data_IF_960223657592
#
_entry.id   IF_960223657592
#
_cell.length_a   1.000
_cell.length_b   1.000
_cell.length_c   1.000
_cell.angle_alpha   90.00
_cell.angle_beta   90.00
_cell.angle_gamma   90.00
#
_symmetry.space_group_name_H-M   'P 1'
#
loop_
_entity.id
_entity.type
_entity.pdbx_description
1 polymer ?
#
# COMPACT_ATOMS: atom_id res chain seq x y z
N UNK A 1 -31.28 23.37 12.05
CA UNK A 1 -31.41 22.26 12.75
C UNK A 1 -31.15 21.80 14.03
N UNK A 2 -31.81 22.03 15.31
CA UNK A 2 -31.82 22.75 16.02
C UNK A 2 -31.01 21.87 16.89
N UNK A 3 -29.95 22.01 17.95
CA UNK A 3 -29.20 21.19 18.73
C UNK A 3 -30.29 20.61 19.96
N UNK A 4 -31.30 20.27 19.90
CA UNK A 4 -32.00 19.85 20.75
C UNK A 4 -32.07 18.71 20.88
N UNK A 5 -30.85 18.15 20.98
CA UNK A 5 -30.97 16.13 20.80
C UNK A 5 -29.34 15.90 21.35
N UNK A 6 -28.42 17.05 21.28
CA UNK A 6 -27.28 16.63 21.63
C UNK A 6 -26.72 16.46 22.85
N UNK A 7 -26.48 14.88 23.52
CA UNK A 7 -26.21 14.55 24.89
C UNK A 7 -24.73 14.39 24.76
N UNK A 8 -24.21 15.40 25.61
CA UNK A 8 -22.71 15.87 25.85
C UNK A 8 -22.29 14.65 26.27
N UNK A 9 -21.16 13.82 25.43
CA UNK A 9 -20.64 12.48 25.70
C UNK A 9 -19.78 12.75 26.91
N UNK A 10 -19.91 12.00 27.54
CA UNK A 10 -19.08 11.54 29.19
C UNK A 10 -17.47 11.12 28.95
N UNK A 11 -16.84 11.96 28.59
CA UNK A 11 -15.48 12.00 28.58
C UNK A 11 -14.63 11.91 29.97
N UNK A 12 -13.99 11.08 30.17
CA UNK A 12 -13.52 10.64 31.36
C UNK A 12 -11.80 11.14 30.78
N UNK A 13 -10.86 12.11 32.22
CA UNK A 13 -9.68 12.33 31.41
C UNK A 13 -8.68 11.56 32.48
N UNK A 14 -7.66 10.83 31.65
CA UNK A 14 -6.64 10.03 32.23
C UNK A 14 -5.28 10.82 32.05
N UNK A 15 -4.60 10.70 32.91
CA UNK A 15 -3.06 11.05 33.11
C UNK A 15 -2.94 12.63 32.96
N UNK A 16 -3.82 13.23 33.76
CA UNK A 16 -4.11 14.75 33.72
C UNK A 16 -4.13 15.14 33.14
N UNK A 17 -4.97 14.72 31.96
CA UNK A 17 -5.61 15.24 31.05
C UNK A 17 -4.93 15.15 29.43
N UNK A 18 -4.00 14.14 29.31
CA UNK A 18 -3.26 13.93 28.01
C UNK A 18 -3.92 12.60 27.16
N UNK A 19 -4.82 11.72 27.98
CA UNK A 19 -5.74 11.04 27.50
C UNK A 19 -6.96 10.98 27.83
N UNK A 20 -8.18 11.86 26.83
CA UNK A 20 -9.75 11.71 27.27
C UNK A 20 -10.51 10.69 26.29
N UNK A 21 -10.90 9.91 26.97
CA UNK A 21 -11.56 9.22 26.90
C UNK A 21 -13.36 9.06 26.97
N UNK A 22 -14.01 8.92 25.90
CA UNK A 22 -15.31 8.88 25.56
C UNK A 22 -16.09 7.67 25.88
N UNK A 23 -16.53 7.16 27.15
CA UNK A 23 -16.56 6.05 27.53
C UNK A 23 -18.20 5.49 26.40
N UNK A 24 -19.21 6.80 26.49
CA UNK A 24 -20.43 6.08 25.66
C UNK A 24 -20.03 5.66 24.12
N UNK A 25 -18.76 5.85 23.56
CA UNK A 25 -18.87 5.23 22.67
C UNK A 25 -17.99 4.36 22.68
N UNK A 26 -16.15 3.89 23.59
CA UNK A 26 -15.95 3.06 23.99
C UNK A 26 -16.71 1.73 24.25
N UNK A 27 -18.27 2.00 24.85
CA UNK A 27 -19.02 0.93 25.28
C UNK A 27 -19.79 -0.10 24.55
N UNK A 28 -20.06 0.91 23.40
CA UNK A 28 -21.13 0.60 22.53
C UNK A 28 -20.37 0.18 21.10
N UNK A 29 -19.08 0.31 21.14
CA UNK A 29 -17.86 -0.44 19.77
C UNK A 29 -16.85 -0.88 20.70
N UNK A 30 -17.42 -1.62 21.65
CA UNK A 30 -16.07 -2.23 22.78
C UNK A 30 -15.23 -3.37 21.74
N UNK A 31 -16.43 -4.11 20.70
CA UNK A 31 -15.41 -4.95 20.18
C UNK A 31 -14.68 -4.65 19.08
N UNK A 32 -15.00 -3.10 18.80
CA UNK A 32 -13.98 -2.12 17.24
C UNK A 32 -12.67 -2.19 18.49
N UNK A 33 -12.87 -1.36 19.65
CA UNK A 33 -11.69 -0.97 20.74
C UNK A 33 -10.70 -2.31 20.92
N UNK A 34 -11.65 -3.43 20.37
CA UNK A 34 -10.45 -4.44 21.13
C UNK A 34 -9.39 -5.03 19.75
N UNK A 35 -10.20 -5.21 18.76
CA UNK A 35 -9.74 -4.97 18.10
C UNK A 35 -8.42 -4.02 17.45
N UNK A 36 -8.97 -2.86 17.98
CA UNK A 36 -7.40 -1.44 17.54
C UNK A 36 -6.82 -2.44 18.37
N UNK A 37 -6.81 -2.65 20.05
CA UNK A 37 -5.91 -2.91 20.70
C UNK A 37 -4.81 -4.00 20.27
N UNK A 38 -5.61 -5.05 19.46
CA UNK A 38 -4.92 -6.33 18.77
C UNK A 38 -4.12 -5.91 17.80
N UNK A 39 -4.79 -5.22 17.13
CA UNK A 39 -3.77 -4.71 15.37
C UNK A 39 -2.17 -3.85 16.24
N UNK A 40 -2.54 -3.00 16.89
CA UNK A 40 -1.33 -2.25 17.50
C UNK A 40 -0.29 -2.96 18.26
N UNK A 41 -0.98 -3.91 19.10
CA UNK A 41 0.10 -5.20 19.95
C UNK A 41 0.48 -5.25 18.53
N UNK A 42 0.13 -6.32 17.27
CA UNK A 42 0.42 -6.96 16.63
C UNK A 42 1.57 -6.28 15.55
N UNK A 43 1.20 -4.72 15.75
CA UNK A 43 2.32 -3.52 14.45
C UNK A 43 3.27 -3.36 15.14
N UNK A 44 3.49 -2.93 16.24
CA UNK A 44 4.16 -3.28 17.93
C UNK A 44 5.49 -4.25 17.39
N UNK A 45 4.54 -5.56 17.63
CA UNK A 45 5.47 -6.79 17.53
C UNK A 45 6.13 -7.07 15.90
N UNK A 46 5.25 -6.77 14.96
CA UNK A 46 5.78 -6.93 13.90
C UNK A 46 7.08 -5.77 13.53
N UNK A 47 6.95 -4.60 13.92
CA UNK A 47 8.16 -3.80 13.86
C UNK A 47 9.56 -4.41 14.36
N UNK A 48 8.83 -4.62 15.98
CA UNK A 48 10.05 -5.36 16.55
C UNK A 48 10.62 -6.73 15.75
N UNK A 49 10.40 -7.17 15.52
CA UNK A 49 11.01 -8.39 14.47
C UNK A 49 11.38 -8.08 13.13
N UNK A 50 10.95 -6.93 12.73
CA UNK A 50 11.77 -6.23 11.29
C UNK A 50 13.16 -5.91 11.85
N UNK A 51 13.45 -5.49 12.76
CA UNK A 51 14.34 -4.61 13.34
C UNK A 51 15.26 -5.67 13.97
N UNK A 52 14.85 -6.59 14.50
CA UNK A 52 16.00 -7.36 15.97
C UNK A 52 15.98 -8.99 15.06
N UNK A 53 14.93 -9.62 14.32
CA UNK A 53 14.71 -10.74 13.82
C UNK A 53 15.55 -11.45 12.58
N UNK A 54 15.91 -12.46 12.81
CA UNK A 54 16.68 -12.99 11.27
C UNK A 54 15.11 -13.09 10.02
N UNK A 55 15.84 -13.41 8.95
CA UNK A 55 14.69 -13.79 8.11
C UNK A 55 13.25 -15.20 7.89
N UNK A 56 13.81 -16.22 9.10
CA UNK A 56 12.89 -16.83 9.62
C UNK A 56 11.74 -16.16 10.68
N UNK A 57 12.50 -15.65 11.19
CA UNK A 57 11.70 -14.91 12.38
C UNK A 57 10.70 -13.73 11.32
N UNK A 58 11.42 -12.89 10.64
CA UNK A 58 10.44 -12.13 9.96
C UNK A 58 8.93 -12.93 8.65
N UNK A 59 10.04 -14.03 8.33
CA UNK A 59 8.83 -14.53 7.84
C UNK A 59 7.58 -15.23 8.83
N UNK A 60 7.87 -16.09 9.88
CA UNK A 60 6.86 -16.43 10.88
C UNK A 60 6.06 -15.28 11.73
N UNK A 61 6.49 -13.98 11.62
CA UNK A 61 6.06 -12.54 12.02
C UNK A 61 5.02 -12.42 11.06
N UNK A 62 5.26 -12.60 9.71
CA UNK A 62 4.65 -11.70 8.71
C UNK A 62 3.58 -13.24 8.69
N UNK A 63 3.60 -14.24 8.31
CA UNK A 63 1.89 -15.49 8.86
C UNK A 63 1.23 -15.06 10.40
N UNK A 64 1.83 -14.79 11.30
CA UNK A 64 1.40 -14.41 12.23
C UNK A 64 0.62 -13.20 12.32
N UNK A 65 1.30 -12.31 11.61
CA UNK A 65 0.31 -10.88 11.75
C UNK A 65 -1.03 -11.09 10.48
N UNK A 66 -0.84 -11.64 9.70
CA UNK A 66 -1.85 -12.00 8.90
C UNK A 66 -2.91 -12.86 9.48
N UNK A 67 -2.59 -14.13 9.97
CA UNK A 67 -3.37 -14.93 10.68
C UNK A 67 -4.10 -14.00 11.90
N UNK A 68 -3.38 -13.29 12.76
CA UNK A 68 -4.12 -12.75 13.79
C UNK A 68 -5.34 -11.78 13.09
N UNK A 69 -4.58 -10.92 12.06
CA UNK A 69 -5.43 -9.93 11.35
C UNK A 69 -6.83 -10.10 10.84
N UNK A 70 -6.72 -11.57 10.62
CA UNK A 70 -8.05 -11.99 9.29
C UNK A 70 -8.66 -12.46 10.39
N UNK A 71 -8.55 -13.64 11.42
CA UNK A 71 -9.29 -14.14 12.29
C UNK A 71 -10.00 -13.26 13.25
N UNK A 72 -9.01 -11.89 13.87
CA UNK A 72 -9.44 -11.07 14.77
C UNK A 72 -10.71 -10.00 13.72
N UNK A 73 -10.68 -9.86 12.74
CA UNK A 73 -11.45 -8.79 11.94
C UNK A 73 -12.87 -9.46 11.80
N UNK A 74 -12.90 -11.09 11.53
CA UNK A 74 -14.03 -11.36 11.42
C UNK A 74 -14.99 -11.88 12.48
N UNK A 75 -14.12 -11.95 13.63
CA UNK A 75 -14.38 -12.27 14.90
C UNK A 75 -15.15 -11.01 15.70
N UNK A 76 -14.10 -9.78 15.13
CA UNK A 76 -14.89 -8.54 16.22
C UNK A 76 -15.15 -7.51 15.53
N UNK A 77 -15.23 -6.94 14.28
CA UNK A 77 -15.77 -6.45 13.42
C UNK A 77 -17.27 -6.56 12.45
N UNK A 78 -18.08 -6.03 12.48
CA UNK A 78 -19.53 -6.23 11.69
C UNK A 78 -18.95 -6.84 10.47
N UNK A 79 -19.60 -8.09 9.88
CA UNK A 79 -19.32 -8.28 8.68
C UNK A 79 -18.79 -7.58 7.42
N UNK A 80 -19.54 -6.25 7.33
CA UNK A 80 -19.11 -4.86 5.93
C UNK A 80 -18.09 -4.86 6.46
N UNK A 81 -17.54 -4.50 7.38
CA UNK A 81 -16.59 -3.45 7.88
C UNK A 81 -15.32 -4.44 7.91
N UNK A 82 -15.47 -6.00 8.11
CA UNK A 82 -14.44 -7.00 8.63
C UNK A 82 -13.98 -7.34 6.79
N UNK A 83 -15.24 -7.80 5.90
CA UNK A 83 -14.74 -7.88 4.65
C UNK A 83 -14.02 -6.62 3.80
N UNK A 84 -14.10 -5.37 4.11
CA UNK A 84 -13.99 -4.36 3.56
C UNK A 84 -11.87 -4.26 4.11
N UNK A 85 -12.00 -4.55 5.57
CA UNK A 85 -10.37 -4.74 5.75
C UNK A 85 -9.94 -5.79 5.73
N UNK A 86 -10.22 -7.21 4.96
CA UNK A 86 -9.87 -8.02 4.35
C UNK A 86 -9.32 -7.62 2.96
N UNK A 87 -10.27 -6.95 2.07
CA UNK A 87 -9.93 -6.54 1.03
C UNK A 87 -9.05 -5.45 0.92
N UNK A 88 -8.83 -4.60 1.61
CA UNK A 88 -7.95 -3.54 1.32
C UNK A 88 -6.58 -4.29 1.84
N UNK A 89 -5.98 -5.28 3.16
CA UNK A 89 -5.06 -5.94 3.32
C UNK A 89 -4.59 -6.68 2.35
N UNK A 90 -5.48 -6.96 2.02
CA UNK A 90 -5.04 -8.07 0.73
C UNK A 90 -4.23 -7.29 -0.41
N UNK A 91 -5.16 -6.59 -0.88
CA UNK A 91 -5.03 -5.62 -1.93
C UNK A 91 -3.55 -5.15 -1.32
N UNK A 92 -3.39 -4.80 -0.69
CA UNK A 92 -1.91 -3.98 0.32
C UNK A 92 -0.54 -5.17 -0.17
N UNK A 93 -1.06 -6.27 0.44
CA UNK A 93 0.17 -7.48 -0.07
C UNK A 93 -0.01 -7.94 -1.09
N UNK A 94 -1.05 -8.39 -2.26
CA UNK A 94 -0.97 -8.76 -3.58
C UNK A 94 -0.10 -7.38 -4.22
N UNK A 95 -0.44 -6.02 -4.29
CA UNK A 95 0.92 -5.38 -4.57
C UNK A 95 2.38 -5.45 -3.67
N UNK A 96 2.87 -6.37 -4.64
CA UNK A 96 4.40 -6.79 -3.52
C UNK A 96 5.07 -5.53 -3.54
N UNK A 97 5.63 -5.08 -2.40
CA UNK A 97 6.69 -3.97 -2.74
C UNK A 97 7.61 -4.35 -2.53
N UNK A 98 8.39 -4.09 -3.36
CA UNK A 98 10.03 -4.80 -3.75
C UNK A 98 11.40 -3.43 -3.70
N UNK A 99 11.42 -3.75 -1.97
CA UNK A 99 12.00 -2.01 -1.45
C UNK A 99 13.52 -2.33 -2.24
N UNK A 100 14.07 -0.95 -2.77
CA UNK A 100 15.26 -0.73 -3.19
C UNK A 100 15.59 -1.78 -4.55
N UNK A 101 14.67 -2.56 -4.76
CA UNK A 101 15.45 -3.26 -6.14
C UNK A 101 15.74 -2.20 -7.13
N UNK A 102 14.68 -1.69 -7.65
CA UNK A 102 14.48 -0.45 -9.18
C UNK A 102 15.42 0.51 -8.57
N UNK A 103 15.83 1.48 -7.49
CA UNK A 103 16.40 2.25 -7.44
C UNK A 103 17.57 1.49 -6.63
N UNK A 104 18.21 0.72 -6.51
CA UNK A 104 19.19 0.20 -6.42
C UNK A 104 19.76 0.10 -7.90
N UNK A 105 19.20 -0.38 -8.81
CA UNK A 105 19.55 -0.38 -10.13
C UNK A 105 19.88 0.95 -11.01
N UNK A 106 18.75 1.59 -10.93
CA UNK A 106 19.18 3.36 -10.90
C UNK A 106 20.37 3.89 -10.78
N UNK A 107 20.66 3.55 -9.49
CA UNK A 107 21.63 4.12 -9.13
C UNK A 107 22.94 3.16 -8.60
N UNK A 108 22.84 1.90 -9.30
CA UNK A 108 23.99 1.59 -9.31
C UNK A 108 25.68 2.42 -9.50
N UNK A 109 26.64 1.93 -9.39
CA UNK A 109 28.02 2.56 -9.59
C UNK A 109 28.81 1.61 -10.76
N UNK A 110 29.31 1.89 -11.78
CA UNK A 110 29.72 1.54 -13.00
C UNK A 110 30.66 0.36 -12.67
N UNK A 111 31.16 0.29 -11.56
CA UNK A 111 31.93 -0.62 -10.94
C UNK A 111 31.06 -2.08 -10.47
N UNK A 112 29.86 -1.77 -10.49
CA UNK A 112 29.10 -3.03 -10.21
C UNK A 112 28.26 -3.64 -11.54
N UNK A 113 27.58 -2.32 -11.95
CA UNK A 113 26.89 -2.67 -13.41
C UNK A 113 27.19 -1.95 -14.33
N UNK A 114 28.52 -2.15 -15.00
CA UNK A 114 28.82 -1.53 -16.08
C UNK A 114 27.93 -0.57 -17.20
N UNK A 115 26.89 -0.85 -17.51
CA UNK A 115 25.78 -1.01 -18.31
C UNK A 115 24.52 -0.87 -17.41
N UNK A 116 25.01 0.32 -16.76
CA UNK A 116 23.94 0.94 -15.97
C UNK A 116 23.22 2.35 -16.13
N UNK A 117 21.77 2.77 -15.90
CA UNK A 117 22.21 4.24 -16.30
C UNK A 117 22.50 4.90 -15.29
N UNK A 118 23.53 4.76 -14.30
CA UNK A 118 24.47 5.69 -13.64
C UNK A 118 23.69 6.83 -13.20
N UNK A 119 22.71 7.00 -12.57
CA UNK A 119 22.18 8.15 -11.71
C UNK A 119 22.83 9.06 -10.65
N UNK A 120 23.08 9.80 -9.83
CA UNK A 120 23.47 10.00 -8.70
C UNK A 120 22.14 10.28 -7.93
N UNK A 121 22.35 9.84 -6.58
CA UNK A 121 21.62 9.57 -5.56
C UNK A 121 20.76 10.70 -5.17
N UNK A 122 21.45 11.88 -5.21
CA UNK A 122 20.59 12.88 -5.10
C UNK A 122 20.10 13.71 -6.73
N UNK A 123 20.51 13.37 -7.71
CA UNK A 123 19.83 14.06 -8.84
C UNK A 123 18.12 12.91 -8.91
N UNK A 124 18.28 11.68 -8.88
CA UNK A 124 17.37 10.31 -8.83
C UNK A 124 16.21 10.61 -7.72
N UNK A 125 16.36 10.65 -6.41
CA UNK A 125 15.50 10.72 -5.42
C UNK A 125 14.92 12.23 -5.48
N UNK A 126 15.97 13.46 -5.95
CA UNK A 126 14.91 14.77 -5.87
C UNK A 126 14.46 14.98 -6.60
N UNK A 127 14.47 14.14 -8.19
CA UNK A 127 13.80 14.53 -9.35
C UNK A 127 12.32 13.92 -9.14
N UNK A 128 12.75 12.43 -8.60
CA UNK A 128 11.39 11.46 -8.86
C UNK A 128 10.46 11.63 -7.39
N UNK A 129 10.85 12.60 -6.10
CA UNK A 129 10.36 13.28 -5.05
C UNK A 129 9.36 14.08 -6.14
N UNK A 130 10.01 15.48 -7.00
CA UNK A 130 9.21 16.54 -7.19
C UNK A 130 8.49 16.44 -8.35
N UNK A 131 8.70 15.12 -9.36
CA UNK A 131 8.04 15.38 -10.60
C UNK A 131 7.08 14.57 -10.08
N UNK A 132 7.30 13.38 -9.39
CA UNK A 132 6.27 12.36 -8.61
C UNK A 132 5.24 12.87 -7.92
N UNK A 133 5.52 13.39 -7.23
CA UNK A 133 4.38 14.79 -6.53
C UNK A 133 3.76 15.62 -7.25
N UNK A 134 4.33 16.38 -8.04
CA UNK A 134 3.59 16.98 -9.14
C UNK A 134 2.40 15.84 -10.28
N UNK A 135 2.87 14.68 -10.13
CA UNK A 135 2.59 13.59 -11.10
C UNK A 135 1.18 13.15 -10.30
N UNK A 136 1.50 13.40 -9.01
CA UNK A 136 0.62 12.34 -7.79
C UNK A 136 -0.76 13.82 -8.22
N UNK A 137 -0.41 14.57 -7.87
CA UNK A 137 -1.50 16.30 -7.90
C UNK A 137 -2.16 16.00 -9.30
N UNK A 138 -1.56 15.79 -10.42
CA UNK A 138 -2.38 15.57 -11.59
C UNK A 138 -3.13 14.03 -11.87
N UNK A 139 -2.66 13.19 -10.84
CA UNK A 139 -3.72 12.06 -11.25
C UNK A 139 -4.65 11.83 -10.25
N UNK A 140 -4.67 12.70 -8.90
CA UNK A 140 -5.69 13.03 -7.88
C UNK A 140 -7.02 13.90 -9.31
N UNK A 141 -6.15 14.70 -9.69
CA UNK A 141 -7.00 15.89 -10.97
C UNK A 141 -7.68 15.05 -11.90
N UNK A 142 -7.27 14.20 -12.16
CA UNK A 142 -7.52 13.46 -13.71
C UNK A 142 -8.45 12.25 -12.95
N UNK A 143 -8.61 11.80 -11.81
CA UNK A 143 -9.59 10.88 -10.56
C UNK A 143 -10.98 11.70 -10.98
N UNK A 144 -10.64 13.45 -9.79
CA UNK A 144 -11.66 14.00 -9.68
C UNK A 144 -12.31 14.61 -11.21
N UNK A 145 -11.81 14.84 -11.97
CA UNK A 145 -12.31 15.38 -13.37
C UNK A 145 -12.97 13.98 -14.38
N UNK A 146 -12.45 13.09 -14.40
CA UNK A 146 -12.94 11.91 -15.70
C UNK A 146 -14.09 10.81 -14.51
N UNK A 147 -13.62 10.72 -13.08
CA UNK A 147 -13.95 9.68 -12.64
C UNK A 147 -15.67 9.85 -11.74
N UNK A 148 -16.00 11.01 -11.70
CA UNK A 148 -16.91 11.71 -10.09
C UNK A 148 -18.15 10.74 -10.21
N UNK A 149 -18.48 10.35 -11.71
CA UNK A 149 -19.48 9.79 -12.20
C UNK A 149 -19.66 7.88 -12.44
N UNK A 150 -18.25 7.38 -12.24
CA UNK A 150 -18.06 6.10 -12.56
C UNK A 150 -18.14 5.22 -11.28
N UNK A 151 -18.17 4.10 -11.36
CA UNK A 151 -19.09 3.06 -10.01
C UNK A 151 -17.62 2.49 -9.79
N UNK A 152 -17.33 2.84 -8.03
CA UNK A 152 -15.87 2.43 -7.92
C UNK A 152 -15.31 1.40 -7.96
N UNK A 153 -16.37 0.31 -8.42
CA UNK A 153 -15.66 -1.26 -9.35
C UNK A 153 -14.58 -1.22 -10.25
N UNK A 154 -15.02 -0.37 -11.37
CA UNK A 154 -14.88 0.47 -12.62
C UNK A 154 -13.74 0.89 -12.62
N UNK A 155 -13.51 2.43 -11.68
CA UNK A 155 -12.22 2.81 -11.05
C UNK A 155 -11.24 1.60 -10.77
N UNK A 156 -11.46 1.14 -9.60
CA UNK A 156 -10.81 -0.16 -8.72
C UNK A 156 -10.00 -0.88 -10.03
N UNK A 157 -10.90 -1.61 -11.21
CA UNK A 157 -10.74 -2.75 -12.00
C UNK A 157 -10.12 -1.61 -12.73
N UNK A 158 -10.16 -0.31 -13.41
CA UNK A 158 -9.10 -0.05 -14.55
C UNK A 158 -7.79 0.79 -14.08
N UNK A 159 -7.70 0.65 -12.91
CA UNK A 159 -6.47 1.09 -11.83
C UNK A 159 -5.78 -0.05 -12.06
N UNK A 160 -6.14 -0.60 -11.60
CA UNK A 160 -5.58 -2.61 -11.46
C UNK A 160 -5.50 -2.77 -12.81
N UNK A 161 -5.78 -2.24 -13.87
CA UNK A 161 -5.42 -2.94 -15.10
C UNK A 161 -4.15 -1.84 -15.73
N UNK A 162 -4.11 -1.09 -15.50
CA UNK A 162 -2.86 0.33 -15.67
C UNK A 162 -1.65 0.00 -15.17
N UNK A 163 -2.03 -0.54 -13.68
CA UNK A 163 -0.75 -0.90 -13.09
C UNK A 163 0.06 -1.94 -13.66
N UNK A 164 -0.22 -3.12 -13.62
CA UNK A 164 0.48 -3.77 -14.58
C UNK A 164 1.46 -2.92 -15.85
N UNK A 165 -0.09 -2.49 -16.80
CA UNK A 165 1.18 -1.65 -17.40
C UNK A 165 2.26 -0.71 -17.67
N UNK A 166 2.08 0.14 -16.24
CA UNK A 166 2.71 1.08 -15.71
C UNK A 166 4.55 0.37 -16.04
N UNK A 167 3.99 -1.09 -14.81
CA UNK A 167 5.05 -1.61 -14.32
C UNK A 167 5.63 -2.39 -15.44
N UNK A 168 5.58 -2.78 -16.77
CA UNK A 168 5.53 -2.89 -17.99
C UNK A 168 6.75 -1.94 -18.24
N UNK A 169 6.92 -0.64 -18.50
CA UNK A 169 7.84 0.33 -18.81
C UNK A 169 8.84 0.18 -17.33
N UNK A 170 8.78 -0.24 -16.06
CA UNK A 170 10.20 -0.43 -15.44
C UNK A 170 10.58 -2.09 -15.97
N UNK A 171 9.75 -2.91 -16.90
CA UNK A 171 10.48 -3.96 -17.01
C UNK A 171 11.18 -3.77 -18.31
N UNK A 172 11.07 -2.89 -19.22
CA UNK A 172 11.95 -1.97 -20.70
C UNK A 172 12.81 -1.82 -19.99
N UNK A 173 13.05 -0.84 -18.90
CA UNK A 173 14.41 -0.53 -18.60
C UNK A 173 15.00 -1.63 -18.21
N UNK A 174 14.78 -2.98 -16.79
CA UNK A 174 15.23 -3.11 -16.48
C UNK A 174 16.44 -4.00 -17.61
N UNK A 175 15.36 -4.15 -18.58
CA UNK A 175 16.10 -5.41 -19.81
C UNK A 175 16.79 -4.63 -20.87
N UNK A 176 16.76 -3.24 -20.57
CA UNK A 176 17.54 -1.86 -21.63
C UNK A 176 16.81 -2.19 -22.99
N UNK A 177 16.00 -2.27 -23.26
CA UNK A 177 15.28 -2.25 -24.33
C UNK A 177 14.62 -0.80 -24.76
N UNK A 178 14.68 -0.03 -23.91
CA UNK A 178 14.93 1.53 -24.30
C UNK A 178 15.64 2.00 -24.99
N UNK A 179 17.61 1.48 -25.27
CA UNK A 179 18.46 1.60 -25.80
C UNK A 179 18.15 1.12 -27.41
N UNK A 180 17.39 0.19 -27.05
CA UNK A 180 17.25 -0.77 -28.93
C UNK A 180 16.47 0.82 -29.61
N UNK A 181 15.48 1.09 -28.84
CA UNK A 181 14.28 2.06 -28.92
C UNK A 181 15.22 3.84 -29.28
N UNK A 182 16.11 3.56 -28.78
CA UNK A 182 16.66 4.83 -29.32
C UNK A 182 16.38 5.82 -28.00
N UNK A 183 15.92 5.41 -26.67
CA UNK A 183 15.09 7.21 -26.09
C UNK A 183 16.22 6.68 -24.62
N UNK A 184 16.78 7.59 -24.43
CA UNK A 184 17.53 7.95 -23.39
C UNK A 184 16.95 7.36 -22.07
N UNK A 185 17.71 6.58 -21.11
CA UNK A 185 17.78 6.00 -19.96
C UNK A 185 16.83 7.53 -18.88
N UNK A 186 17.93 8.49 -19.12
CA UNK A 186 16.69 9.52 -18.59
C UNK A 186 15.38 10.24 -18.13
N UNK A 187 15.00 10.05 -19.50
CA UNK A 187 13.65 10.30 -20.42
C UNK A 187 12.76 9.26 -19.94
N UNK A 188 12.99 8.21 -20.08
CA UNK A 188 12.55 6.81 -19.43
C UNK A 188 12.24 6.59 -18.58
N UNK A 189 13.28 6.82 -17.51
CA UNK A 189 13.06 6.87 -16.03
C UNK A 189 11.76 7.92 -15.47
N UNK A 190 12.10 9.37 -16.07
CA UNK A 190 10.94 10.94 -15.75
C UNK A 190 9.63 10.42 -16.38
N UNK A 191 9.36 9.31 -17.26
CA UNK A 191 8.61 9.56 -18.36
C UNK A 191 7.88 8.38 -17.08
N UNK A 192 8.39 7.08 -16.99
CA UNK A 192 7.79 5.74 -16.70
C UNK A 192 7.09 5.73 -14.83
N UNK A 193 9.06 6.01 -14.19
CA UNK A 193 8.76 5.43 -13.00
C UNK A 193 8.29 6.85 -12.24
N UNK A 194 8.48 8.05 -12.97
CA UNK A 194 7.79 9.56 -11.92
C UNK A 194 6.90 10.04 -12.44
N UNK A 195 6.53 9.78 -13.56
CA UNK A 195 5.14 10.22 -13.81
C UNK A 195 3.65 9.03 -13.91
N UNK A 196 4.18 8.14 -14.74
CA UNK A 196 3.09 7.00 -14.90
C UNK A 196 2.89 6.20 -13.88
N UNK A 197 3.45 5.47 -13.43
CA UNK A 197 3.92 5.03 -12.26
C UNK A 197 3.25 5.72 -10.84
N UNK A 198 3.42 7.07 -10.88
CA UNK A 198 2.47 8.13 -9.66
C UNK A 198 1.00 8.21 -9.98
N UNK A 199 0.79 8.63 -11.50
CA UNK A 199 -0.46 8.38 -11.90
C UNK A 199 -1.23 7.73 -11.28
N UNK A 200 -0.78 6.19 -11.97
CA UNK A 200 -1.48 5.25 -11.58
C UNK A 200 -1.53 5.02 -10.15
N UNK A 201 -0.92 4.89 -9.37
CA UNK A 201 -0.82 4.25 -8.20
C UNK A 201 -1.52 5.19 -7.37
N UNK A 202 -1.74 6.74 -8.06
CA UNK A 202 -2.63 7.69 -7.07
C UNK A 202 -4.16 7.25 -7.48
N UNK A 203 -4.47 7.07 -9.06
CA UNK A 203 -5.85 6.19 -9.17
C UNK A 203 -6.02 5.02 -8.79
N UNK A 204 -5.19 4.28 -8.34
CA UNK A 204 -5.87 3.09 -7.18
C UNK A 204 -5.79 3.62 -5.42
N UNK A 205 -5.27 4.05 -5.30
CA UNK A 205 -5.03 4.85 -4.14
C UNK A 205 -6.70 5.57 -3.19
N UNK A 206 -6.55 6.45 -4.43
CA UNK A 206 -8.36 7.47 -4.68
C UNK A 206 -9.55 6.55 -3.81
N UNK A 207 -9.70 6.15 -5.13
CA UNK A 207 -11.29 4.90 -4.65
C UNK A 207 -11.24 4.30 -3.60
N UNK A 208 -9.59 3.31 -2.92
CA UNK A 208 -9.83 2.89 -1.31
C UNK A 208 -9.69 4.18 -0.58
N UNK A 209 -9.36 5.70 -0.57
CA UNK A 209 -9.63 6.20 0.57
C UNK A 209 -11.01 6.74 0.72
N UNK A 210 -11.59 6.19 -0.62
CA UNK A 210 -13.22 6.84 -0.52
C UNK A 210 -13.73 5.86 0.40
N UNK A 211 -13.44 4.53 -0.41
CA UNK A 211 -14.39 3.48 0.77
C UNK A 211 -13.95 3.23 2.33
N UNK A 212 -12.91 4.20 2.52
CA UNK A 212 -12.75 4.15 3.74
C UNK A 212 -13.56 4.85 4.88
N UNK A 213 -14.00 6.37 3.96
CA UNK A 213 -15.10 7.31 4.62
C UNK A 213 -15.72 6.83 4.43
N UNK A 214 -16.82 5.90 3.71
CA UNK A 214 -17.83 5.40 3.20
C UNK A 214 -18.54 4.16 4.53
N UNK A 215 -17.31 3.36 4.59
CA UNK A 215 -18.02 2.48 5.61
C UNK A 215 -18.07 3.26 7.05
N UNK A 216 -17.37 4.20 7.64
CA UNK A 216 -16.85 4.73 8.18
C UNK A 216 -18.71 4.77 8.92
N UNK A 217 -19.01 4.02 10.34
CA UNK A 217 -20.29 4.53 11.09
C UNK A 217 -20.23 5.50 11.87
N UNK A 218 -21.66 6.09 11.64
CA UNK A 218 -21.93 7.09 12.34
C UNK A 218 -21.15 7.59 13.79
N UNK A 219 -20.93 8.53 14.52
CA UNK A 219 -20.28 8.49 15.85
C UNK A 219 -19.27 8.17 16.07
N UNK A 220 -18.32 6.78 15.16
CA UNK A 220 -17.05 6.46 15.43
C UNK A 220 -16.64 6.62 13.91
N UNK A 221 -16.82 7.46 13.14
CA UNK A 221 -15.79 7.99 12.05
C UNK A 221 -14.60 8.05 12.16
N UNK A 222 -13.76 8.45 12.54
CA UNK A 222 -12.65 9.11 13.17
C UNK A 222 -11.36 7.53 13.26
N UNK A 223 -12.35 6.77 14.57
CA UNK A 223 -11.86 5.43 14.99
C UNK A 223 -11.66 4.70 13.47
N UNK A 224 -12.73 3.90 13.18
CA UNK A 224 -12.97 3.44 12.00
C UNK A 224 -12.01 3.89 10.76
N UNK A 225 -11.85 4.97 10.42
CA UNK A 225 -10.99 5.64 9.47
C UNK A 225 -9.31 5.46 10.25
N UNK A 226 -8.77 5.55 11.16
CA UNK A 226 -7.75 5.70 11.74
C UNK A 226 -7.40 4.01 11.64
N UNK A 227 -7.95 3.02 12.04
CA UNK A 227 -8.25 1.42 11.85
C UNK A 227 -7.90 0.88 10.46
N UNK A 228 -8.79 1.14 9.46
CA UNK A 228 -8.09 1.55 8.40
C UNK A 228 -7.47 1.29 7.41
N UNK A 229 -6.94 2.84 7.90
CA UNK A 229 -5.66 3.44 7.62
C UNK A 229 -4.24 2.12 8.32
N UNK A 230 -4.24 2.09 9.15
CA UNK A 230 -3.16 1.82 9.87
C UNK A 230 -3.40 -0.21 9.12
N UNK A 231 -4.63 -0.22 8.85
CA UNK A 231 -4.44 -1.79 8.50
C UNK A 231 -3.82 -1.78 6.89
N UNK A 232 -4.11 -0.76 6.33
CA UNK A 232 -3.25 -0.27 4.72
C UNK A 232 -1.98 -0.33 4.51
N UNK A 233 -1.41 0.40 5.96
CA UNK A 233 -0.49 1.12 6.05
C UNK A 233 0.55 -0.50 6.52
N UNK A 234 -0.36 -1.52 7.75
CA UNK A 234 0.18 -2.51 7.95
C UNK A 234 0.92 -3.75 6.39
N UNK A 235 -0.44 -3.74 5.70
CA UNK A 235 -0.34 -4.85 4.40
C UNK A 235 0.49 -4.12 3.63
N UNK A 236 1.10 -2.99 3.34
CA UNK A 236 2.04 -2.46 2.97
C UNK A 236 3.75 -2.78 3.65
N UNK A 237 3.89 -2.99 5.23
CA UNK A 237 4.41 -3.36 5.45
C UNK A 237 4.93 -4.95 5.34
N UNK A 238 4.08 -5.78 5.68
CA UNK A 238 3.77 -6.95 5.36
C UNK A 238 4.51 -7.52 3.57
N UNK A 239 3.67 -6.60 2.93
CA UNK A 239 3.82 -6.75 1.37
C UNK A 239 5.64 -6.65 1.15
N UNK A 240 6.35 -5.37 1.98
CA UNK A 240 7.64 -5.37 1.61
C UNK A 240 8.24 -6.31 2.36
N UNK A 241 8.06 -6.93 3.38
CA UNK A 241 8.48 -7.81 4.14
C UNK A 241 8.76 -9.11 3.33
N UNK A 242 7.61 -9.58 2.47
CA UNK A 242 7.45 -10.79 1.24
C UNK A 242 8.27 -10.42 0.87
N UNK A 243 8.32 -9.55 -0.07
CA UNK A 243 9.28 -8.41 -0.82
C UNK A 243 10.67 -8.77 -0.85
N UNK A 244 11.12 -8.26 0.41
CA UNK A 244 12.45 -9.26 0.76
C UNK A 244 12.88 -10.60 0.85
N UNK A 245 11.79 -11.24 1.44
CA UNK A 245 12.09 -12.38 1.29
C UNK A 245 12.44 -13.14 0.28
N UNK A 246 11.05 -12.38 -0.77
CA UNK A 246 11.58 -13.05 -2.24
C UNK A 246 12.94 -12.93 -3.16
N UNK A 247 13.67 -11.78 -2.50
CA UNK A 247 14.70 -11.34 -2.97
C UNK A 247 15.50 -12.35 -2.25
N UNK A 248 15.12 -12.45 -1.04
CA UNK A 248 16.66 -13.37 -0.70
C UNK A 248 16.67 -14.75 -0.72
N UNK A 249 15.31 -15.86 -1.11
CA UNK A 249 15.12 -17.15 -1.09
C UNK A 249 14.82 -17.56 -2.78
N UNK A 250 14.02 -16.70 -3.63
CA UNK A 250 13.35 -17.10 -4.77
C UNK A 250 14.33 -16.49 -6.22
N UNK A 251 13.94 -15.41 -5.89
CA UNK A 251 15.31 -14.65 -6.99
C UNK A 251 16.52 -13.56 -6.45
N UNK A 252 17.61 -14.49 -5.50
CA UNK A 252 18.40 -13.43 -5.19
C UNK A 252 18.81 -12.30 -5.84
N UNK A 253 18.76 -11.07 -5.77
CA UNK A 253 19.28 -10.31 -6.37
C UNK A 253 20.35 -9.67 -5.74
N UNK A 254 21.63 -9.82 -5.77
CA UNK A 254 23.05 -9.26 -5.17
C UNK A 254 23.19 -8.02 -5.37
N UNK A 255 23.01 -6.57 -4.39
CA UNK A 255 23.58 -5.42 -4.86
C UNK A 255 24.53 -5.31 -4.20
N UNK A 256 25.49 -6.18 -3.01
CA UNK A 256 26.94 -5.77 -2.36
C UNK A 256 27.99 -6.59 -3.50
N UNK A 257 28.74 -6.01 -3.54
CA UNK A 257 29.93 -6.09 -4.35
C UNK A 257 29.40 -6.63 -6.05
N UNK A 258 29.36 -8.16 -5.97
CA UNK A 258 29.29 -8.48 -7.18
C UNK A 258 27.64 -8.01 -7.86
N UNK A 259 27.56 -6.73 -7.85
CA UNK A 259 26.21 -6.74 -8.62
C UNK A 259 25.26 -8.14 -9.81
N UNK A 260 24.53 -8.65 -9.37
CA UNK A 260 23.61 -9.56 -10.02
C UNK A 260 21.99 -9.10 -10.31
N UNK A 261 21.30 -8.34 -11.37
CA UNK A 261 20.28 -7.94 -11.15
C UNK A 261 19.22 -8.83 -12.42
N UNK A 262 20.29 -10.17 -12.85
CA UNK A 262 19.31 -10.62 -13.76
C UNK A 262 18.26 -11.23 -13.60
N UNK A 263 18.14 -11.86 -12.09
CA UNK A 263 16.53 -12.32 -11.59
C UNK A 263 15.45 -11.25 -11.41
N UNK A 264 15.96 -9.78 -11.08
CA UNK A 264 15.35 -8.14 -10.69
C UNK A 264 14.09 -8.16 -11.94
N UNK A 265 13.66 -8.09 -13.28
CA UNK A 265 12.45 -8.28 -13.97
C UNK A 265 12.15 -9.46 -13.81
N UNK A 266 12.35 -11.05 -13.34
CA UNK A 266 11.50 -12.18 -13.15
C UNK A 266 10.63 -11.66 -11.53
N UNK A 267 11.32 -10.77 -10.53
CA UNK A 267 10.89 -10.27 -9.44
C UNK A 267 9.69 -9.18 -9.36
N UNK A 268 9.90 -8.26 -10.81
CA UNK A 268 8.91 -7.42 -10.76
C UNK A 268 7.45 -7.86 -11.90
N UNK A 269 7.96 -8.66 -12.54
CA UNK A 269 6.93 -9.80 -13.12
C UNK A 269 6.10 -10.28 -12.22
N UNK A 270 6.68 -11.43 -11.16
CA UNK A 270 5.91 -11.73 -10.19
C UNK A 270 5.00 -10.67 -9.03
N UNK A 271 5.85 -10.05 -8.83
CA UNK A 271 5.16 -8.63 -7.75
C UNK A 271 4.07 -7.88 -8.41
N UNK A 272 4.03 -7.34 -9.86
CA UNK A 272 3.78 -5.96 -9.73
C UNK A 272 2.81 -6.30 -11.22
N UNK A 273 3.22 -7.70 -11.91
CA UNK A 273 2.13 -7.79 -12.77
C UNK A 273 1.40 -9.07 -12.59
N UNK A 274 1.96 -9.85 -11.74
CA UNK A 274 1.03 -11.36 -11.80
C UNK A 274 -0.06 -11.01 -10.48
N UNK A 275 0.95 -10.48 -9.27
CA UNK A 275 0.28 -10.71 -8.08
C UNK A 275 -1.28 -9.68 -8.04
N UNK A 276 -1.18 -8.64 -8.65
CA UNK A 276 -2.34 -7.48 -8.79
C UNK A 276 -3.54 -8.26 -9.84
N UNK A 277 -3.18 -9.15 -10.64
CA UNK A 277 -4.12 -9.12 -11.45
C UNK A 277 -4.76 -10.75 -10.79
N UNK A 278 -4.15 -11.06 -9.78
CA UNK A 278 -5.27 -12.13 -8.48
C UNK A 278 -6.29 -10.99 -7.91
N UNK A 279 -6.15 -9.83 -7.56
CA UNK A 279 -6.72 -8.88 -6.95
C UNK A 279 -8.23 -8.72 -8.09
N UNK A 280 -7.78 -8.76 -9.45
CA UNK A 280 -8.92 -8.73 -10.62
C UNK A 280 -10.32 -10.07 -9.89
N UNK A 281 -9.69 -11.39 -9.78
CA UNK A 281 -10.47 -12.40 -9.61
C UNK A 281 -11.12 -12.20 -8.13
N UNK A 282 -10.53 -11.60 -7.13
CA UNK A 282 -11.05 -11.61 -5.90
C UNK A 282 -12.21 -10.38 -6.13
N UNK A 283 -13.50 -10.95 -6.62
CA UNK A 283 -15.13 -10.34 -6.31
C UNK A 283 -15.00 -9.17 -5.23
N UNK A 284 -14.80 -7.55 -5.74
CA UNK A 284 -14.86 -7.10 -4.98
C UNK A 284 -16.63 -7.17 -4.26
N UNK A 285 -16.01 -6.88 -2.74
CA UNK A 285 -17.36 -6.31 -1.82
C UNK A 285 -18.36 -6.24 -2.44
N UNK A 286 -19.56 -5.85 -2.55
CA UNK A 286 -20.68 -5.04 -2.58
C UNK A 286 -20.78 -3.99 -1.68
N UNK A 287 -20.59 -3.07 -2.28
CA UNK A 287 -20.10 -1.54 -0.94
C UNK A 287 -21.85 -1.96 -0.25
N UNK A 288 -22.55 -1.40 0.73
CA UNK A 288 -23.35 -1.87 1.47
C UNK A 288 -24.40 -0.73 0.92
N UNK A 289 -25.68 -1.78 0.18
CA UNK A 289 -26.18 -0.88 -0.54
C UNK A 289 -27.60 -0.14 0.76
N UNK A 290 -26.80 1.22 0.59
CA UNK A 290 -27.78 2.38 1.48
C UNK A 290 -29.33 2.77 0.91
N UNK A 291 -29.81 1.78 1.43
CA UNK A 291 -31.11 2.71 1.31
C UNK A 291 -31.26 3.59 1.99
N UNK A 292 -31.70 4.37 0.21
CA UNK A 292 -32.57 5.98 0.58
C UNK A 292 -32.68 6.23 1.86
#
# INVERSE_FOLDING_TARGET
MDAHGFVRPRVDAYLRGAVEMNRDVIQRSCQMALFCLILTLGVISNALVNIFGARWDIMSACLAVITIVCVSAFFTLPLAIAKAVMFMYFNAILYLNLPGVLNTFYVASPSCLPDGPHFSYTFYNAMNGIVGNIASIGGTMVFTHLFPNHSYRFVMSLSAALLPAASMFDLIILKRWNLAIGIPDHAMCIFGDAIIYEVCDMLLNMPTMMLMCRIAPRGCESMVFALLASIYHLGTSTSSAIGYLLIDTMWPVVTRDTCDYSNAPWLVIAGHIVAPVFIFSARLPAPPSDAH
#
